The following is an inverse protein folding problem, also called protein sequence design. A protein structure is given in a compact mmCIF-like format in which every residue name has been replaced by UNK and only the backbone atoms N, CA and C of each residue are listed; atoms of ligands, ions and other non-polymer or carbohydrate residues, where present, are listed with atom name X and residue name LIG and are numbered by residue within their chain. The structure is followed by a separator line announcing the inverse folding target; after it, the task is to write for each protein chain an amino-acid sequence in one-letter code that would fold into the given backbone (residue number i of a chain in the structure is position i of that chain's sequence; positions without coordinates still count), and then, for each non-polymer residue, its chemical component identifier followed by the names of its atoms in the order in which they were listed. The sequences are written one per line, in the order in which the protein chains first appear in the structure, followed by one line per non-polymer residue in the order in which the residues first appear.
data_IF_941489296201
#
_entry.id   IF_941489296201
#
_cell.length_a   1.000
_cell.length_b   1.000
_cell.length_c   1.000
_cell.angle_alpha   90.00
_cell.angle_beta   90.00
_cell.angle_gamma   90.00
#
_symmetry.space_group_name_H-M   'P 1'
#
loop_
_entity.id
_entity.type
_entity.pdbx_description
1 polymer ?
#
# COMPACT_ATOMS: atom_id res chain seq x y z
N UNK A 1 35.75 12.65 8.94
CA UNK A 1 34.06 12.75 9.09
C UNK A 1 33.74 11.87 9.92
N UNK A 2 32.61 11.37 10.93
CA UNK A 2 32.09 10.16 11.86
C UNK A 2 30.99 10.17 10.73
N UNK A 3 30.92 8.72 10.35
CA UNK A 3 30.18 7.83 9.57
C UNK A 3 28.43 7.98 9.89
N UNK A 4 27.62 9.25 9.81
CA UNK A 4 26.22 8.97 9.83
C UNK A 4 25.77 8.24 8.93
N UNK A 5 24.64 7.47 10.12
CA UNK A 5 23.74 6.18 9.73
C UNK A 5 22.55 6.79 9.79
N UNK A 6 21.62 6.46 8.65
CA UNK A 6 20.08 6.32 8.53
C UNK A 6 19.23 5.17 8.73
N UNK A 7 18.08 5.08 9.30
CA UNK A 7 17.88 3.87 9.39
C UNK A 7 15.98 4.55 8.85
N UNK A 8 15.54 3.65 7.82
CA UNK A 8 13.95 3.21 7.65
C UNK A 8 13.35 1.95 8.35
N UNK A 9 12.26 2.16 8.69
CA UNK A 9 11.48 0.66 8.64
C UNK A 9 10.40 0.76 7.68
N UNK A 10 9.84 -0.03 6.97
CA UNK A 10 8.52 -0.33 6.38
C UNK A 10 7.36 -0.98 7.67
N UNK A 11 6.24 -1.17 8.13
CA UNK A 11 5.64 -1.82 9.31
C UNK A 11 4.43 -2.53 8.60
N UNK A 12 4.52 -3.48 8.33
CA UNK A 12 2.72 -3.90 7.47
C UNK A 12 2.50 -4.57 9.09
N UNK A 13 0.82 -4.92 8.86
CA UNK A 13 -0.06 -5.76 9.57
C UNK A 13 0.85 -7.54 9.74
N UNK A 14 1.86 -8.12 8.61
CA UNK A 14 2.18 -9.04 8.67
C UNK A 14 4.03 -9.31 8.85
N UNK A 15 4.42 -8.50 8.29
CA UNK A 15 5.83 -8.61 8.28
C UNK A 15 6.39 -6.71 8.07
N UNK A 16 7.65 -6.80 8.86
CA UNK A 16 8.03 -5.58 8.88
C UNK A 16 9.69 -5.56 8.33
N UNK A 17 10.17 -4.68 7.59
CA UNK A 17 11.99 -4.48 6.69
C UNK A 17 12.04 -3.47 7.71
N UNK A 18 13.88 -3.43 8.30
CA UNK A 18 14.33 -2.57 8.80
C UNK A 18 15.51 -2.36 7.50
N UNK A 19 15.63 -1.24 7.25
CA UNK A 19 17.49 -0.98 6.31
C UNK A 19 17.94 0.49 7.04
N UNK A 20 20.00 -0.13 6.85
CA UNK A 20 20.46 1.16 7.43
C UNK A 20 20.52 1.95 6.27
N UNK A 21 20.77 2.82 6.04
CA UNK A 21 21.81 3.92 5.01
C UNK A 21 22.83 4.70 5.56
N UNK A 22 24.00 4.94 5.11
CA UNK A 22 24.99 5.92 5.24
C UNK A 22 24.47 7.35 4.65
N UNK A 23 25.58 8.25 4.88
CA UNK A 23 25.39 9.67 4.37
C UNK A 23 25.46 9.57 2.82
N UNK A 24 26.16 8.93 2.19
CA UNK A 24 25.98 8.78 0.82
C UNK A 24 24.74 8.22 0.32
N UNK A 25 23.65 7.44 1.30
CA UNK A 25 22.68 6.97 0.58
C UNK A 25 22.44 5.27 -0.04
N UNK A 26 23.85 5.16 0.45
CA UNK A 26 24.24 3.76 -0.09
C UNK A 26 23.45 2.57 1.21
N UNK A 27 22.85 1.26 0.99
CA UNK A 27 22.26 0.34 1.80
C UNK A 27 23.32 -0.11 2.65
N UNK A 28 23.52 -0.47 3.91
CA UNK A 28 24.59 -1.12 4.10
C UNK A 28 24.30 -2.04 5.13
N UNK A 29 22.65 -2.33 5.44
CA UNK A 29 22.10 -3.33 6.73
C UNK A 29 20.45 -3.30 6.11
N UNK A 30 20.34 -4.32 6.07
CA UNK A 30 18.96 -5.12 6.09
C UNK A 30 18.21 -5.89 7.51
N UNK A 31 17.28 -6.19 8.34
CA UNK A 31 16.50 -6.73 9.21
C UNK A 31 15.07 -6.98 8.32
N UNK A 32 15.04 -8.43 8.60
CA UNK A 32 13.18 -8.42 8.76
C UNK A 32 12.77 -9.11 10.38
N UNK A 33 11.13 -8.36 10.17
CA UNK A 33 10.51 -8.50 11.43
C UNK A 33 9.59 -8.29 10.85
N UNK A 34 8.27 -9.44 12.38
CA UNK A 34 7.13 -9.43 12.44
C UNK A 34 6.25 -8.39 12.26
N UNK A 35 4.90 -8.17 12.20
CA UNK A 35 4.35 -7.56 12.36
C UNK A 35 4.50 -6.00 13.40
N UNK A 36 4.13 -4.46 12.80
CA UNK A 36 4.56 -3.45 13.45
C UNK A 36 3.63 -2.79 13.50
N UNK A 37 1.95 -3.59 13.56
CA UNK A 37 0.69 -2.59 13.52
C UNK A 37 0.27 -2.81 15.19
N UNK A 38 1.18 -1.65 16.03
CA UNK A 38 0.54 -1.11 17.75
C UNK A 38 -0.79 -1.94 17.36
N UNK A 39 -2.30 -1.37 16.92
CA UNK A 39 -3.25 -1.62 17.27
C UNK A 39 -3.80 -3.77 17.47
N UNK A 40 -2.43 -4.43 16.78
CA UNK A 40 -2.93 -5.73 17.16
C UNK A 40 -2.34 -6.32 18.18
N UNK A 41 -0.98 -5.74 18.53
CA UNK A 41 0.29 -6.27 19.63
C UNK A 41 0.70 -5.09 20.66
N UNK A 42 0.40 -3.84 20.37
CA UNK A 42 0.45 -2.91 21.69
C UNK A 42 2.11 -1.94 21.31
N UNK A 43 2.03 -1.09 21.61
CA UNK A 43 3.03 -0.10 21.23
C UNK A 43 4.73 -0.93 21.77
N UNK A 44 4.31 -0.99 23.09
CA UNK A 44 5.66 -1.69 23.57
C UNK A 44 6.32 -2.68 22.58
N UNK A 45 5.53 -3.51 22.13
CA UNK A 45 6.29 -4.84 21.39
C UNK A 45 6.57 -4.40 19.94
N UNK A 46 5.80 -3.46 19.58
CA UNK A 46 6.28 -2.43 18.75
C UNK A 46 7.38 -2.13 18.63
N UNK A 47 7.93 -1.11 19.85
CA UNK A 47 8.90 -0.77 19.87
C UNK A 47 10.46 -1.51 20.04
N UNK A 48 10.03 -2.23 20.68
CA UNK A 48 10.96 -4.00 20.85
C UNK A 48 11.69 -4.50 20.06
N UNK A 49 10.31 -5.04 18.66
CA UNK A 49 10.18 -4.97 17.38
C UNK A 49 11.26 -4.25 16.78
N UNK A 50 11.61 -3.33 16.55
CA UNK A 50 12.08 -2.11 15.81
C UNK A 50 13.52 -2.38 16.40
N UNK A 51 13.61 -2.14 18.04
CA UNK A 51 14.77 -2.03 18.45
C UNK A 51 15.94 -3.23 17.68
N UNK A 52 15.08 -4.61 17.81
CA UNK A 52 15.71 -5.87 17.48
C UNK A 52 16.35 -5.82 16.22
N UNK A 53 15.45 -5.55 15.58
CA UNK A 53 15.68 -5.41 13.70
C UNK A 53 16.48 -4.26 13.72
N UNK A 54 16.90 -3.22 14.40
CA UNK A 54 17.74 -2.04 14.46
C UNK A 54 19.21 -2.71 14.90
N UNK A 55 19.19 -3.43 15.45
CA UNK A 55 20.52 -4.47 16.04
C UNK A 55 20.90 -5.26 15.06
N UNK A 56 20.27 -6.43 14.67
CA UNK A 56 20.00 -7.10 13.21
C UNK A 56 20.91 -6.83 12.40
N UNK A 57 20.43 -5.22 11.91
CA UNK A 57 20.45 -5.41 10.55
C UNK A 57 22.22 -4.14 10.79
N UNK A 58 22.18 -3.78 12.14
CA UNK A 58 23.82 -2.84 12.40
C UNK A 58 24.87 -4.49 12.31
N UNK A 59 24.33 -5.18 12.99
CA UNK A 59 25.42 -6.17 13.29
C UNK A 59 25.36 -6.98 11.44
N UNK A 60 25.01 -7.08 10.64
CA UNK A 60 24.53 -7.10 9.51
C UNK A 60 25.48 -5.87 8.33
N UNK A 61 25.57 -4.90 8.59
CA UNK A 61 26.13 -3.82 8.33
C UNK A 61 27.52 -3.78 9.05
N UNK A 62 28.26 -4.57 10.14
CA UNK A 62 29.11 -4.33 10.53
C UNK A 62 29.41 -3.13 11.41
N UNK A 63 28.21 -2.35 12.05
CA UNK A 63 28.15 -1.23 12.07
C UNK A 63 28.20 -1.69 14.15
N UNK A 64 29.11 -1.16 14.82
CA UNK A 64 29.43 -1.41 15.89
C UNK A 64 27.71 -0.65 17.03
N UNK A 65 27.02 -2.00 17.82
CA UNK A 65 25.79 -1.82 18.94
C UNK A 65 25.81 -0.61 19.06
N UNK A 66 27.19 0.38 19.84
CA UNK A 66 26.89 1.03 20.91
C UNK A 66 26.77 2.82 19.67
N UNK A 67 26.92 2.39 18.11
CA UNK A 67 26.67 3.62 17.11
C UNK A 67 24.91 3.90 17.18
N UNK A 68 24.90 5.69 17.58
CA UNK A 68 23.78 5.48 17.71
C UNK A 68 23.25 6.25 16.22
N UNK A 69 22.17 5.86 15.63
CA UNK A 69 21.47 6.59 14.36
C UNK A 69 21.34 7.61 14.52
N UNK A 70 21.62 8.51 13.76
CA UNK A 70 20.91 9.67 13.24
C UNK A 70 19.40 10.00 13.24
N UNK A 71 18.55 9.09 12.78
CA UNK A 71 17.53 9.60 12.74
C UNK A 71 16.96 8.28 12.32
N UNK A 72 15.63 7.68 12.69
CA UNK A 72 14.82 6.78 12.02
C UNK A 72 13.72 7.00 11.68
N UNK A 73 13.26 6.73 10.65
CA UNK A 73 12.21 7.00 9.64
C UNK A 73 10.98 5.50 10.15
N UNK A 74 9.97 5.77 10.28
CA UNK A 74 8.66 4.38 10.69
C UNK A 74 7.56 4.61 9.87
N UNK A 75 7.62 4.22 8.85
CA UNK A 75 6.46 3.98 8.03
C UNK A 75 5.40 2.79 8.64
N UNK A 76 4.63 3.26 9.25
CA UNK A 76 3.98 1.77 9.56
C UNK A 76 2.26 1.96 9.67
N UNK A 77 1.99 0.76 9.07
CA UNK A 77 0.47 0.18 9.44
C UNK A 77 -0.31 0.74 10.79
N UNK A 78 -1.24 1.70 11.30
CA UNK A 78 -1.75 2.18 12.12
C UNK A 78 -1.41 3.52 12.55
N UNK A 79 -0.16 4.06 12.27
CA UNK A 79 0.32 4.92 12.34
C UNK A 79 0.15 6.79 11.78
N UNK A 80 -1.68 6.81 12.15
CA UNK A 80 -1.90 7.72 11.18
C UNK A 80 -1.98 9.06 12.17
N UNK A 81 -2.61 8.70 12.98
CA UNK A 81 -2.51 10.00 14.39
C UNK A 81 -1.20 10.26 15.12
N UNK A 82 -1.02 11.49 14.84
CA UNK A 82 -0.05 12.18 15.67
C UNK A 82 -0.04 12.11 17.21
N UNK A 83 -0.79 11.80 18.43
CA UNK A 83 -0.92 11.34 19.15
C UNK A 83 -0.21 9.73 19.38
N UNK A 84 -0.53 8.81 18.82
CA UNK A 84 -0.22 7.35 18.09
C UNK A 84 1.14 7.50 17.96
N UNK A 85 1.87 8.37 17.12
CA UNK A 85 3.14 8.12 16.52
C UNK A 85 4.05 9.35 17.32
N UNK A 86 3.84 9.94 18.14
CA UNK A 86 4.17 10.61 19.77
C UNK A 86 4.48 9.61 21.04
N UNK A 87 3.55 8.79 21.45
CA UNK A 87 3.36 7.86 21.94
C UNK A 87 4.48 6.49 22.06
N UNK A 88 4.91 6.16 20.08
CA UNK A 88 5.31 5.32 19.77
C UNK A 88 6.80 5.67 19.85
N UNK A 89 7.18 7.11 19.32
CA UNK A 89 8.55 7.74 19.36
C UNK A 89 8.72 7.65 20.88
N UNK A 90 7.92 8.27 22.26
CA UNK A 90 8.54 8.57 23.50
C UNK A 90 8.72 7.00 24.34
N UNK A 91 7.59 5.73 23.87
CA UNK A 91 7.88 4.27 24.12
C UNK A 91 9.73 3.93 23.88
N UNK A 92 10.25 3.81 22.62
CA UNK A 92 11.12 3.76 21.95
C UNK A 92 12.37 4.42 22.58
N UNK A 93 12.34 5.79 23.01
CA UNK A 93 13.09 6.50 23.53
C UNK A 93 13.01 6.16 25.35
N UNK A 94 12.09 6.05 25.74
CA UNK A 94 12.22 5.47 26.87
C UNK A 94 12.84 4.15 26.86
N UNK A 95 12.24 2.96 26.01
CA UNK A 95 13.06 1.82 26.13
C UNK A 95 14.52 1.57 26.09
N UNK A 96 14.79 2.42 24.97
CA UNK A 96 15.67 2.18 23.98
C UNK A 96 16.98 3.44 23.78
N UNK A 97 17.02 4.51 24.39
CA UNK A 97 18.23 5.72 24.55
C UNK A 97 19.02 5.86 23.96
N UNK A 98 19.76 4.83 23.22
CA UNK A 98 20.69 4.56 22.63
C UNK A 98 20.28 4.33 21.27
N UNK A 99 19.41 4.38 21.15
CA UNK A 99 19.30 3.41 19.38
C UNK A 99 19.46 4.14 18.54
N UNK A 100 18.91 5.72 18.53
CA UNK A 100 18.80 6.99 18.01
C UNK A 100 18.56 8.36 18.32
N UNK A 101 19.18 9.43 17.59
CA UNK A 101 18.89 10.60 18.42
C UNK A 101 17.84 11.31 17.89
N UNK A 102 17.04 11.08 16.82
CA UNK A 102 15.76 11.25 16.16
C UNK A 102 15.08 10.47 15.54
N UNK A 103 14.12 10.53 15.51
CA UNK A 103 12.67 9.73 15.00
C UNK A 103 11.43 10.59 13.79
N UNK A 104 10.99 9.81 13.23
CA UNK A 104 10.32 9.99 12.34
C UNK A 104 8.89 9.24 12.22
N UNK A 105 7.75 9.36 12.75
CA UNK A 105 6.78 8.34 12.51
C UNK A 105 5.60 8.73 11.56
N UNK A 106 5.22 7.86 10.82
CA UNK A 106 4.41 8.06 9.59
C UNK A 106 3.51 7.07 9.61
N UNK A 107 1.99 6.92 8.60
CA UNK A 107 1.82 5.86 8.13
C UNK A 107 2.59 5.41 6.89
N UNK A 108 2.21 3.88 6.62
CA UNK A 108 3.00 2.55 5.36
C UNK A 108 2.55 3.78 4.15
N UNK A 109 1.42 4.28 3.99
CA UNK A 109 0.93 4.79 2.86
C UNK A 109 2.33 5.97 2.10
N UNK A 110 2.39 6.40 3.51
CA UNK A 110 3.81 7.72 3.66
C UNK A 110 4.75 6.72 2.89
N UNK A 111 5.32 6.28 3.43
CA UNK A 111 6.57 5.49 3.20
C UNK A 111 6.48 5.37 1.83
N UNK A 112 5.57 4.52 1.04
CA UNK A 112 5.34 4.19 -0.51
C UNK A 112 5.66 5.53 -1.19
N UNK A 113 4.69 6.75 -0.82
CA UNK A 113 5.11 7.79 -1.85
C UNK A 113 6.51 8.44 -1.62
N UNK A 114 7.23 8.52 -0.32
CA UNK A 114 8.28 9.15 -0.18
C UNK A 114 9.38 8.03 -1.05
N UNK A 115 9.18 7.00 -1.22
CA UNK A 115 9.87 6.03 -1.60
C UNK A 115 10.49 6.61 -3.56
N UNK A 116 9.28 7.14 -3.64
CA UNK A 116 9.34 7.64 -5.41
C UNK A 116 9.15 8.41 -5.71
N UNK A 117 8.92 9.42 -4.54
CA UNK A 117 9.10 11.20 -4.74
C UNK A 117 9.15 11.73 -3.31
N UNK A 118 9.61 13.06 -3.50
CA UNK A 118 9.68 14.07 -2.58
C UNK A 118 8.74 15.38 -3.05
N UNK A 119 8.03 15.26 -4.03
CA UNK A 119 7.20 15.91 -4.50
C UNK A 119 5.75 15.87 -3.73
N UNK A 120 5.55 14.33 -3.45
CA UNK A 120 4.15 14.03 -3.00
C UNK A 120 3.66 12.91 -4.15
N UNK A 121 2.94 12.45 -4.19
CA UNK A 121 2.03 11.92 -5.08
C UNK A 121 0.80 11.07 -4.77
N UNK A 122 0.41 10.11 -5.69
CA UNK A 122 -0.83 9.22 -5.61
C UNK A 122 -1.20 8.26 -5.29
N UNK A 123 -0.95 7.22 -4.31
CA UNK A 123 -0.65 6.28 -3.76
C UNK A 123 -1.96 5.28 -4.12
N UNK A 124 -2.51 4.00 -4.50
CA UNK A 124 -3.86 3.59 -4.53
C UNK A 124 -3.02 1.71 -4.05
N UNK A 125 -3.76 1.68 -2.69
CA UNK A 125 -3.48 0.06 -2.12
C UNK A 125 -4.92 -0.69 -2.40
N UNK A 126 -4.25 -1.98 -3.01
CA UNK A 126 -5.50 -2.73 -3.04
C UNK A 126 -4.62 -4.56 -2.72
N UNK A 127 -4.86 -4.72 -1.42
CA UNK A 127 -4.28 -5.91 -0.43
C UNK A 127 -5.50 -6.77 0.04
N UNK A 128 -5.30 -6.98 1.01
CA UNK A 128 -6.22 -7.49 1.67
C UNK A 128 -7.75 -6.63 1.68
N UNK A 129 -7.30 -5.16 2.20
CA UNK A 129 -7.82 -4.18 1.77
C UNK A 129 -7.73 -2.89 0.49
N UNK A 130 -8.96 -2.16 0.73
CA UNK A 130 -7.57 -1.00 -0.23
C UNK A 130 -7.53 0.55 0.69
N UNK A 131 -7.44 1.15 -0.20
CA UNK A 131 -6.86 2.34 0.69
C UNK A 131 -6.28 3.76 -0.92
N UNK A 132 -7.32 4.61 -1.13
CA UNK A 132 -6.11 5.54 -2.08
C UNK A 132 -5.67 6.93 -0.82
N UNK A 133 -4.48 7.32 -1.22
CA UNK A 133 -3.87 8.37 -0.80
C UNK A 133 -3.14 9.78 -1.26
N UNK A 134 -3.57 10.70 -1.45
CA UNK A 134 -2.92 11.50 -2.07
C UNK A 134 -2.25 12.53 -1.40
N UNK A 135 -1.17 13.15 -1.21
CA UNK A 135 -0.08 13.73 -0.55
C UNK A 135 0.40 15.19 -1.77
N UNK A 136 -0.05 15.93 -1.73
CA UNK A 136 0.60 17.39 -2.23
C UNK A 136 1.86 17.93 -1.65
N UNK A 137 2.37 18.79 -2.63
CA UNK A 137 3.76 19.43 -2.09
C UNK A 137 3.59 20.30 -1.09
N UNK A 138 2.88 20.94 -0.68
CA UNK A 138 2.45 21.46 0.36
C UNK A 138 2.14 21.05 1.71
N UNK A 139 2.11 19.44 1.68
CA UNK A 139 2.15 18.37 2.44
C UNK A 139 0.49 18.30 2.91
N UNK A 140 -0.16 18.93 2.16
CA UNK A 140 -1.96 18.58 2.51
C UNK A 140 -1.94 17.09 1.80
N UNK A 141 -2.82 16.37 2.31
CA UNK A 141 -3.15 14.65 2.70
C UNK A 141 -4.57 14.47 2.43
N UNK A 142 -5.01 14.02 1.40
CA UNK A 142 -6.44 13.32 1.44
C UNK A 142 -6.58 11.92 1.04
N UNK A 143 -8.08 11.35 1.46
CA UNK A 143 -7.77 10.23 1.10
C UNK A 143 -9.42 9.57 1.02
N UNK A 144 -9.27 8.53 -0.06
CA UNK A 144 -10.23 7.18 -0.40
C UNK A 144 -9.99 6.21 0.08
N UNK A 145 -11.33 5.45 0.66
CA UNK A 145 -11.52 4.74 0.97
C UNK A 145 -10.53 4.08 2.44
N UNK A 146 -10.11 2.85 2.89
CA UNK A 146 -9.15 2.84 3.42
C UNK A 146 -10.14 2.67 5.24
N UNK A 147 -11.21 2.70 5.14
CA UNK A 147 -12.12 2.27 6.39
C UNK A 147 -12.39 1.19 6.72
N UNK A 148 -11.85 0.02 6.00
CA UNK A 148 -11.97 -1.69 5.67
C UNK A 148 -12.94 -1.77 6.22
N UNK A 149 -13.30 -3.41 5.97
CA UNK A 149 -14.30 -3.69 5.58
C UNK A 149 -15.67 -3.93 5.91
N UNK A 150 -15.95 -3.80 6.70
CA UNK A 150 -17.34 -3.22 7.01
C UNK A 150 -17.84 -2.20 7.00
N UNK A 151 -16.69 -1.20 5.94
CA UNK A 151 -17.22 0.53 5.70
C UNK A 151 -16.75 0.26 4.23
N UNK A 152 -15.99 -0.24 3.77
CA UNK A 152 -15.46 -0.10 2.19
C UNK A 152 -14.42 -1.84 1.83
N UNK A 153 -13.14 -1.44 1.81
CA UNK A 153 -12.03 -2.33 0.82
C UNK A 153 -12.23 -2.59 -0.39
N UNK A 154 -13.30 -1.35 -0.59
CA UNK A 154 -14.03 -1.89 -2.91
C UNK A 154 -12.50 -2.11 -3.85
N UNK A 155 -12.52 -2.74 -4.37
CA UNK A 155 -11.62 -3.36 -4.80
C UNK A 155 -10.29 -4.26 -4.74
N UNK A 156 -10.17 -4.47 -3.17
CA UNK A 156 -9.39 -5.49 -2.32
C UNK A 156 -9.81 -6.63 -2.21
N UNK A 157 -9.17 -7.81 -2.24
CA UNK A 157 -9.08 -9.03 -2.21
C UNK A 157 -10.15 -9.19 -0.82
N UNK A 158 -10.72 -8.86 -0.10
CA UNK A 158 -11.54 -8.74 0.91
C UNK A 158 -12.83 -8.95 0.45
N UNK A 159 -12.93 -7.82 -0.86
CA UNK A 159 -14.30 -7.78 -1.67
C UNK A 159 -14.72 -8.10 -2.40
N UNK A 160 -13.15 -8.41 -3.46
CA UNK A 160 -13.41 -9.65 -4.47
C UNK A 160 -13.78 -10.54 -3.98
N UNK A 161 -13.72 -11.67 -3.13
CA UNK A 161 -14.27 -12.92 -2.23
C UNK A 161 -14.97 -12.71 -1.71
N UNK A 162 -15.73 -11.73 -1.09
CA UNK A 162 -16.94 -11.29 -0.01
C UNK A 162 -17.89 -11.10 -1.66
N UNK A 163 -17.67 -10.74 -2.47
CA UNK A 163 -18.29 -10.22 -3.72
C UNK A 163 -19.27 -12.13 -4.64
N UNK A 164 -18.24 -12.45 -4.39
CA UNK A 164 -18.15 -13.60 -4.75
C UNK A 164 -18.93 -14.75 -4.43
N UNK A 165 -18.46 -14.89 -2.55
CA UNK A 165 -19.90 -15.43 -1.84
C UNK A 165 -20.80 -15.07 -1.79
N UNK A 166 -21.59 -13.87 -1.99
CA UNK A 166 -22.51 -12.87 -2.34
C UNK A 166 -23.28 -13.39 -3.19
N UNK A 167 -22.37 -13.18 -4.48
CA UNK A 167 -23.19 -13.59 -5.79
C UNK A 167 -23.48 -15.00 -5.71
N UNK A 168 -23.10 -15.79 -5.28
CA UNK A 168 -23.45 -17.41 -5.05
C UNK A 168 -24.26 -17.67 -4.26
N UNK A 169 -24.79 -16.95 -2.88
CA UNK A 169 -25.64 -17.07 -2.12
C UNK A 169 -26.78 -16.91 -2.71
N UNK A 170 -26.71 -15.47 -2.54
CA UNK A 170 -28.30 -14.68 -4.04
C UNK A 170 -28.51 -15.63 -5.11
N UNK A 171 -28.19 -15.99 -5.76
CA UNK A 171 -28.18 -16.90 -7.18
C UNK A 171 -28.76 -18.47 -6.66
N UNK A 172 -28.48 -18.66 -5.64
CA UNK A 172 -29.08 -20.75 -4.69
C UNK A 172 -30.55 -19.99 -3.97
N UNK A 173 -30.24 -18.35 -3.32
CA UNK A 173 -31.53 -17.83 -2.77
C UNK A 173 -32.90 -17.67 -3.80
N UNK A 174 -32.32 -17.62 -5.06
CA UNK A 174 -32.72 -16.79 -6.17
C UNK A 174 -33.30 -15.60 -5.52
N UNK A 175 -32.67 -14.70 -5.34
CA UNK A 175 -32.85 -13.61 -4.64
C UNK A 175 -32.07 -12.43 -6.08
N UNK A 176 -30.75 -12.77 -6.29
CA UNK A 176 -30.43 -12.00 -7.46
C UNK A 176 -29.25 -13.16 -8.69
N UNK A 177 -30.45 -14.36 -9.63
CA UNK A 177 -30.38 -14.58 -10.10
C UNK A 177 -28.52 -14.21 -11.45
N UNK A 178 -27.46 -15.01 -10.75
CA UNK A 178 -25.98 -14.67 -11.47
C UNK A 178 -26.29 -15.19 -12.98
N UNK A 179 -25.93 -14.37 -14.29
CA UNK A 179 -26.25 -14.35 -15.12
C UNK A 179 -24.91 -15.47 -15.67
N UNK A 180 -23.85 -15.70 -15.48
CA UNK A 180 -22.59 -16.62 -15.34
C UNK A 180 -22.98 -18.09 -14.23
N UNK A 181 -22.31 -18.97 -15.09
CA UNK A 181 -22.30 -20.44 -14.12
C UNK A 181 -21.49 -20.15 -12.58
N UNK A 182 -22.25 -20.69 -12.11
CA UNK A 182 -21.42 -20.69 -10.30
C UNK A 182 -20.65 -21.67 -9.66
N UNK A 183 -20.59 -22.67 -10.60
CA UNK A 183 -20.13 -24.25 -10.39
C UNK A 183 -18.56 -24.48 -9.71
N UNK A 184 -18.02 -23.55 -10.57
CA UNK A 184 -16.92 -22.92 -10.32
C UNK A 184 -16.52 -22.15 -8.82
N UNK A 185 -17.35 -21.24 -9.02
CA UNK A 185 -17.10 -20.46 -7.86
C UNK A 185 -17.59 -21.25 -6.31
N UNK A 186 -18.69 -21.85 -6.45
CA UNK A 186 -19.05 -22.71 -5.33
C UNK A 186 -17.80 -23.58 -4.62
N UNK A 187 -16.86 -24.43 -5.89
CA UNK A 187 -16.13 -25.30 -5.68
C UNK A 187 -15.12 -24.57 -5.42
N UNK A 188 -14.48 -23.22 -5.31
CA UNK A 188 -14.02 -22.78 -4.95
C UNK A 188 -14.34 -22.17 -3.39
N UNK A 189 -15.32 -21.66 -3.42
CA UNK A 189 -16.03 -21.65 -2.06
C UNK A 189 -15.48 -22.87 -0.69
N UNK A 190 -16.27 -23.74 -1.15
CA UNK A 190 -16.06 -25.07 -0.25
C UNK A 190 -15.31 -25.27 -0.40
N UNK A 191 -13.57 -25.46 -1.32
CA UNK A 191 -12.38 -26.03 -0.89
C UNK A 191 -11.78 -24.73 -0.35
N UNK A 192 -12.11 -23.89 -0.19
CA UNK A 192 -11.40 -22.46 0.84
C UNK A 192 -11.54 -22.61 2.03
N UNK A 193 -13.19 -22.38 2.28
CA UNK A 193 -13.72 -22.84 3.97
C UNK A 193 -13.28 -23.93 4.62
N UNK A 194 -13.29 -25.30 3.54
CA UNK A 194 -13.88 -26.35 4.56
C UNK A 194 -15.07 -26.87 4.33
N UNK A 195 -15.92 -26.37 3.56
CA UNK A 195 -17.59 -26.59 3.70
C UNK A 195 -18.08 -27.40 2.65
N UNK A 196 -19.33 -27.81 3.10
CA UNK A 196 -19.76 -28.72 2.12
C UNK A 196 -21.65 -27.88 1.89
N UNK A 197 -21.86 -27.48 2.53
CA UNK A 197 -23.11 -26.28 2.60
C UNK A 197 -23.37 -25.27 2.40
N UNK A 198 -24.17 -23.96 2.17
CA UNK A 198 -24.06 -22.53 2.40
C UNK A 198 -24.55 -21.94 3.83
N UNK A 199 -25.19 -23.15 4.69
CA UNK A 199 -24.95 -22.88 6.54
C UNK A 199 -23.43 -22.73 7.15
N UNK A 200 -22.97 -23.84 6.76
CA UNK A 200 -21.63 -24.23 6.98
C UNK A 200 -20.87 -22.71 6.58
N UNK A 201 -20.60 -21.91 5.95
CA UNK A 201 -20.18 -20.62 6.16
C UNK A 201 -20.47 -19.91 6.55
N UNK A 202 -21.47 -19.93 7.81
CA UNK A 202 -21.81 -18.89 8.73
C UNK A 202 -21.06 -18.95 10.02
N UNK A 203 -20.07 -19.99 10.04
CA UNK A 203 -19.28 -20.11 11.17
C UNK A 203 -17.94 -19.00 10.46
N UNK A 204 -17.84 -19.24 9.20
CA UNK A 204 -17.06 -18.66 8.57
C UNK A 204 -16.62 -16.49 8.68
N UNK A 205 -18.05 -16.33 8.72
CA UNK A 205 -18.28 -15.15 8.72
C UNK A 205 -19.11 -14.54 10.14
N UNK A 206 -19.06 -15.31 11.01
CA UNK A 206 -19.24 -14.98 12.22
C UNK A 206 -17.76 -15.44 13.57
N UNK A 207 -18.66 -16.35 14.24
CA UNK A 207 -17.52 -16.79 15.45
C UNK A 207 -16.46 -17.11 14.90
N UNK A 208 -16.14 -17.67 13.84
CA UNK A 208 -14.59 -17.69 13.46
C UNK A 208 -14.13 -16.88 12.51
N UNK A 209 -15.09 -15.66 12.38
CA UNK A 209 -14.30 -14.82 11.20
C UNK A 209 -12.68 -14.60 11.40
N UNK A 210 -12.18 -14.58 9.79
CA UNK A 210 -10.77 -13.74 9.92
C UNK A 210 -10.48 -13.64 8.65
N UNK A 211 -10.26 -12.12 8.47
CA UNK A 211 -10.78 -11.12 7.43
C UNK A 211 -9.37 -11.63 6.11
N UNK A 212 -8.10 -12.00 6.72
CA UNK A 212 -7.01 -12.13 6.16
C UNK A 212 -7.08 -13.78 5.42
N UNK A 213 -7.92 -14.46 5.73
CA UNK A 213 -8.07 -16.02 5.36
C UNK A 213 -9.36 -15.81 4.87
N UNK A 214 -10.50 -15.31 4.97
CA UNK A 214 -11.06 -15.03 3.92
C UNK A 214 -10.67 -14.23 2.62
N UNK A 215 -9.61 -13.20 1.99
CA UNK A 215 -9.52 -12.45 1.67
C UNK A 215 -8.53 -13.82 0.41
N UNK A 216 -7.76 -14.87 0.85
CA UNK A 216 -7.10 -15.49 0.49
C UNK A 216 -8.22 -16.43 -0.74
N UNK A 217 -9.32 -16.24 -0.40
CA UNK A 217 -10.09 -16.73 -1.81
C UNK A 217 -9.92 -15.89 -2.82
N UNK A 218 -9.55 -14.69 -3.27
CA UNK A 218 -9.01 -14.23 -3.94
C UNK A 218 -7.80 -14.59 -4.75
N UNK A 219 -7.08 -15.11 -4.31
CA UNK A 219 -5.82 -15.71 -5.09
C UNK A 219 -6.76 -17.29 -5.80
N UNK A 220 -7.42 -18.00 -5.39
CA UNK A 220 -7.99 -18.92 -5.92
C UNK A 220 -8.90 -18.92 -6.93
N UNK A 221 -9.31 -17.42 -7.30
CA UNK A 221 -10.21 -16.79 -7.56
C UNK A 221 -9.78 -16.27 -9.22
N UNK A 222 -8.72 -15.24 -9.01
CA UNK A 222 -7.88 -14.94 -10.12
C UNK A 222 -7.38 -15.89 -11.25
N UNK A 223 -6.83 -17.35 -10.53
CA UNK A 223 -6.27 -18.38 -10.87
C UNK A 223 -7.81 -19.03 -12.28
N UNK A 224 -9.04 -19.33 -11.46
CA UNK A 224 -10.19 -19.10 -12.25
C UNK A 224 -10.29 -18.39 -12.96
N UNK A 225 -10.50 -17.06 -13.14
CA UNK A 225 -10.67 -15.89 -14.15
C UNK A 225 -9.42 -15.82 -14.94
N UNK A 226 -8.41 -16.98 -14.75
CA UNK A 226 -6.95 -16.71 -16.15
C UNK A 226 -7.43 -18.38 -16.45
N UNK A 227 -7.87 -18.99 -15.78
CA UNK A 227 -8.36 -19.94 -16.70
C UNK A 227 -9.44 -19.99 -17.76
N UNK A 228 -10.21 -19.16 -17.48
CA UNK A 228 -11.17 -18.62 -18.18
C UNK A 228 -12.72 -18.84 -17.72
N UNK A 229 -12.63 -19.10 -16.53
CA UNK A 229 -14.32 -18.57 -15.38
C UNK A 229 -14.88 -16.58 -15.74
N UNK A 230 -16.07 -16.97 -16.11
CA UNK A 230 -16.29 -15.36 -16.27
C UNK A 230 -17.54 -14.83 -15.57
N UNK A 231 -17.77 -15.24 -14.45
CA UNK A 231 -18.13 -15.68 -12.79
C UNK A 231 -16.57 -14.18 -12.34
N UNK A 232 -15.42 -15.25 -12.26
CA UNK A 232 -15.04 -14.14 -11.15
C UNK A 232 -13.98 -13.14 -12.18
N UNK A 233 -13.66 -13.40 -13.53
CA UNK A 233 -13.45 -12.47 -14.61
C UNK A 233 -14.57 -10.85 -14.67
N UNK A 234 -15.37 -10.99 -14.39
CA UNK A 234 -16.37 -9.94 -14.18
C UNK A 234 -16.42 -9.09 -12.57
N UNK A 235 -16.45 -9.82 -11.82
CA UNK A 235 -15.73 -9.42 -10.36
C UNK A 235 -14.68 -8.64 -10.60
N UNK A 236 -13.31 -9.53 -10.95
CA UNK A 236 -12.35 -8.28 -11.41
C UNK A 236 -12.23 -7.19 -11.92
N UNK A 237 -12.99 -7.75 -12.81
CA UNK A 237 -13.35 -5.96 -13.69
C UNK A 237 -13.95 -4.91 -12.77
N UNK A 238 -15.38 -5.40 -11.53
CA UNK A 238 -15.52 -4.82 -11.34
C UNK A 238 -14.93 -4.09 -10.10
N UNK A 239 -13.70 -4.52 -9.46
CA UNK A 239 -13.10 -4.48 -8.89
C UNK A 239 -11.57 -3.06 -9.06
N UNK A 240 -11.36 -3.39 -10.96
CA UNK A 240 -10.43 -2.90 -11.26
C UNK A 240 -11.25 -1.07 -11.62
N UNK A 241 -12.50 -0.98 -11.58
CA UNK A 241 -13.64 0.02 -11.90
C UNK A 241 -13.90 0.72 -10.39
N UNK A 242 -13.53 -0.06 -9.39
CA UNK A 242 -13.83 0.48 -8.03
C UNK A 242 -12.08 1.17 -7.64
N UNK A 243 -11.42 0.84 -8.73
CA UNK A 243 -9.88 1.17 -7.50
C UNK A 243 -9.53 2.42 -8.50
N UNK A 244 -10.05 2.47 -9.78
CA UNK A 244 -10.17 3.38 -10.99
C UNK A 244 -10.98 4.96 -10.14
N UNK A 245 -12.25 4.54 -9.35
CA UNK A 245 -13.07 5.41 -9.12
C UNK A 245 -12.32 6.24 -7.61
N UNK A 246 -11.53 5.34 -6.92
CA UNK A 246 -10.79 6.21 -5.60
C UNK A 246 -9.75 7.26 -6.44
N UNK A 247 -8.99 6.79 -7.65
CA UNK A 247 -8.03 8.11 -8.31
C UNK A 247 -8.95 8.88 -8.59
N UNK A 248 -10.38 9.04 -9.82
CA UNK A 248 -11.26 9.93 -10.00
C UNK A 248 -11.83 10.69 -8.61
N UNK A 249 -11.85 10.41 -7.78
CA UNK A 249 -12.58 10.79 -6.16
C UNK A 249 -11.55 12.05 -5.43
N UNK A 250 -10.24 11.68 -5.99
CA UNK A 250 -9.34 12.64 -5.38
C UNK A 250 -8.63 13.21 -6.60
N UNK A 251 -8.99 13.25 -7.72
CA UNK A 251 -8.35 14.57 -8.85
C UNK A 251 -9.26 15.63 -8.36
N UNK A 252 -9.92 16.07 -7.91
CA UNK A 252 -10.02 17.23 -7.91
C UNK A 252 -9.18 18.15 -6.90
N UNK A 253 -8.54 17.48 -6.21
CA UNK A 253 -7.69 17.67 -4.64
C UNK A 253 -6.29 17.58 -5.32
N UNK A 254 -6.08 17.25 -6.60
CA UNK A 254 -4.77 16.90 -6.75
C UNK A 254 -3.57 18.22 -7.25
N UNK A 255 -2.64 18.78 -7.06
CA UNK A 255 -2.01 20.32 -7.03
C UNK A 255 -1.69 20.33 -8.01
N UNK A 256 -2.06 21.44 -8.94
CA UNK A 256 -1.20 21.90 -10.73
C UNK A 256 0.36 21.23 -10.51
N UNK A 257 1.05 21.60 -9.37
CA UNK A 257 2.63 21.37 -9.47
C UNK A 257 2.95 19.79 -9.12
N UNK A 258 1.41 18.77 -8.78
CA UNK A 258 2.32 17.37 -9.01
C UNK A 258 1.83 17.35 -10.36
N UNK A 259 1.02 17.49 -11.49
CA UNK A 259 0.99 17.16 -12.82
C UNK A 259 1.61 18.20 -13.10
N UNK A 260 2.57 19.15 -13.35
CA UNK A 260 3.40 20.11 -14.20
C UNK A 260 3.96 19.34 -15.32
N UNK A 261 4.52 18.31 -15.02
CA UNK A 261 5.18 17.57 -15.83
C UNK A 261 4.41 16.93 -17.34
N UNK A 262 2.91 17.20 -16.83
CA UNK A 262 2.11 16.43 -17.96
C UNK A 262 1.86 15.31 -17.79
N UNK A 263 2.29 14.77 -16.49
CA UNK A 263 1.51 13.29 -16.14
C UNK A 263 1.93 13.43 -14.29
N UNK A 264 1.03 12.53 -13.56
CA UNK A 264 0.93 11.78 -12.35
C UNK A 264 1.25 10.45 -12.14
N UNK A 265 2.39 10.41 -11.65
CA UNK A 265 2.91 8.99 -10.71
C UNK A 265 1.91 8.64 -9.50
N UNK A 266 1.32 7.35 -10.40
CA UNK A 266 0.13 6.70 -9.28
C UNK A 266 0.84 5.23 -9.04
N UNK A 267 1.31 5.35 -7.53
CA UNK A 267 1.87 3.97 -7.19
C UNK A 267 0.44 2.72 -6.86
N UNK A 268 0.69 1.80 -7.31
CA UNK A 268 -0.03 0.49 -6.94
C UNK A 268 1.04 -0.55 -6.03
N UNK A 269 -0.02 -0.29 -4.55
CA UNK A 269 0.56 -1.17 -4.32
C UNK A 269 -0.13 -2.21 -3.58
N UNK A 270 0.40 -3.53 -2.93
CA UNK A 270 -0.57 -4.76 -2.89
C UNK A 270 -0.71 -5.79 -3.54
N UNK A 271 -1.36 -7.23 -3.18
CA UNK A 271 -1.21 -8.20 -4.32
C UNK A 271 -2.39 -8.12 -5.02
N UNK A 272 -3.60 -7.44 -5.11
CA UNK A 272 -3.96 -7.54 -6.27
C UNK A 272 -4.05 -6.84 -7.12
N UNK A 273 -2.83 -6.05 -7.29
CA UNK A 273 -1.92 -5.52 -8.56
C UNK A 273 -1.50 -6.28 -9.35
N UNK A 274 -1.20 -7.80 -9.01
CA UNK A 274 -0.02 -8.70 -9.34
C UNK A 274 -1.36 -8.89 -10.71
N UNK A 275 -2.74 -9.25 -10.64
CA UNK A 275 -4.11 -9.56 -10.98
C UNK A 275 -4.27 -8.13 -11.75
N UNK A 276 -3.38 -7.27 -12.69
CA UNK A 276 -3.43 -6.29 -13.28
C UNK A 276 -4.18 -6.47 -14.41
N UNK A 277 -4.05 -7.50 -15.43
CA UNK A 277 -4.67 -8.00 -16.67
C UNK A 277 -6.23 -8.37 -16.40
N UNK A 278 -6.67 -8.51 -15.20
CA UNK A 278 -8.28 -8.56 -14.61
C UNK A 278 -9.17 -7.65 -14.49
N UNK A 279 -7.93 -6.69 -13.99
CA UNK A 279 -8.57 -4.92 -13.52
C UNK A 279 -8.48 -4.11 -14.41
N UNK A 280 -7.84 -4.68 -15.48
CA UNK A 280 -7.56 -3.09 -16.48
C UNK A 280 -8.58 -3.13 -17.40
N UNK A 281 -9.90 -4.07 -17.50
CA UNK A 281 -10.79 -3.37 -18.80
C UNK A 281 -11.29 -2.61 -17.94
N UNK A 282 -11.47 -3.00 -16.75
CA UNK A 282 -13.13 -2.02 -15.85
C UNK A 282 -12.09 -0.84 -15.12
N UNK A 283 -10.77 -1.15 -15.10
CA UNK A 283 -10.21 0.51 -14.88
C UNK A 283 -10.12 1.50 -15.52
N UNK A 284 -9.54 0.93 -16.69
CA UNK A 284 -9.90 1.71 -18.26
C UNK A 284 -10.91 2.29 -18.78
N UNK A 285 -12.05 1.78 -18.54
CA UNK A 285 -13.43 2.24 -18.82
C UNK A 285 -14.08 2.85 -17.57
N UNK A 286 -13.26 2.91 -16.67
CA UNK A 286 -13.99 3.90 -15.66
C UNK A 286 -13.23 4.96 -15.72
N UNK A 287 -12.09 5.51 -16.27
CA UNK A 287 -11.05 6.35 -16.44
C UNK A 287 -11.68 7.39 -16.95
N UNK A 288 -11.98 6.58 -18.50
CA UNK A 288 -12.53 7.13 -19.84
C UNK A 288 -14.06 8.23 -19.90
N UNK A 289 -14.77 7.58 -18.70
CA UNK A 289 -15.50 8.56 -18.24
C UNK A 289 -15.47 10.04 -17.49
N UNK A 290 -14.34 10.11 -17.25
CA UNK A 290 -13.75 11.57 -16.77
C UNK A 290 -12.62 12.29 -17.95
N UNK A 291 -12.58 13.61 -17.33
CA UNK A 291 -11.91 14.26 -19.02
C UNK A 291 -10.57 14.51 -17.72
N UNK A 292 -9.24 13.74 -17.88
CA UNK A 292 -8.27 13.56 -17.04
C UNK A 292 -7.67 14.31 -18.09
N UNK A 293 -6.86 15.42 -17.74
CA UNK A 293 -6.31 16.60 -18.41
C UNK A 293 -4.51 15.83 -18.29
N UNK A 294 -4.31 15.31 -17.91
CA UNK A 294 -2.94 14.43 -17.39
C UNK A 294 -2.64 13.43 -17.90
N UNK A 295 -1.27 12.55 -18.03
CA UNK A 295 -1.36 11.38 -18.11
C UNK A 295 -1.24 10.88 -16.66
N UNK A 296 -2.09 9.54 -16.12
CA UNK A 296 -1.62 8.91 -15.25
C UNK A 296 -0.50 7.75 -15.51
N UNK A 297 0.47 7.31 -14.95
CA UNK A 297 1.65 6.47 -14.88
C UNK A 297 1.17 5.84 -13.73
N UNK A 298 1.21 4.43 -13.92
CA UNK A 298 0.65 3.51 -13.44
C UNK A 298 2.18 2.76 -12.79
N UNK A 299 2.79 3.03 -11.03
CA UNK A 299 3.78 2.39 -10.88
C UNK A 299 4.13 1.53 -10.21
N UNK A 300 4.64 0.61 -10.11
CA UNK A 300 5.18 -0.16 -8.67
C UNK A 300 6.72 -0.49 -8.27
N UNK A 301 6.95 -0.28 -7.32
CA UNK A 301 8.08 -0.63 -6.71
C UNK A 301 8.91 -2.03 -7.66
N UNK A 302 10.12 -1.59 -7.60
CA UNK A 302 11.22 -3.08 -7.97
C UNK A 302 10.97 -4.33 -6.94
N UNK A 303 11.35 -5.14 -7.42
CA UNK A 303 10.98 -6.56 -6.70
C UNK A 303 12.41 -6.33 -5.39
N UNK A 304 13.20 -5.70 -5.64
CA UNK A 304 14.67 -5.75 -4.75
C UNK A 304 14.58 -4.17 -4.14
N UNK A 305 13.69 -4.03 -4.08
CA UNK A 305 12.82 -2.51 -3.34
C UNK A 305 12.26 -2.70 -2.01
N UNK A 306 12.66 -2.18 -1.13
CA UNK A 306 11.58 -1.98 -0.05
C UNK A 306 11.33 -0.67 0.39
N UNK A 307 9.97 -0.29 0.69
CA UNK A 307 9.34 0.98 1.23
C UNK A 307 10.10 1.68 2.50
N UNK A 308 11.27 0.47 2.89
CA UNK A 308 11.99 1.32 3.76
C UNK A 308 12.62 2.47 3.28
N UNK A 309 13.50 2.63 1.98
CA UNK A 309 13.76 3.33 1.03
C UNK A 309 13.41 4.73 1.61
N UNK A 310 12.22 4.89 1.34
CA UNK A 310 11.09 5.99 1.54
C UNK A 310 11.26 6.75 2.94
N UNK A 311 11.31 5.50 3.76
CA UNK A 311 11.29 5.92 5.54
C UNK A 311 13.05 6.18 5.83
N UNK A 312 14.22 5.87 4.96
CA UNK A 312 15.47 6.91 5.32
C UNK A 312 15.01 7.80 4.63
N UNK A 313 14.77 8.48 3.73
CA UNK A 313 14.52 9.48 2.92
C UNK A 313 14.15 10.62 3.83
N UNK A 314 12.84 10.17 4.43
CA UNK A 314 12.17 10.64 5.53
C UNK A 314 12.63 11.05 6.52
N UNK A 315 13.28 10.03 7.24
CA UNK A 315 14.55 10.26 8.50
C UNK A 315 15.66 11.36 8.20
N UNK A 316 16.60 11.38 6.78
CA UNK A 316 17.25 12.35 7.01
C UNK A 316 16.59 13.55 6.43
N UNK A 317 15.20 14.30 5.77
CA UNK A 317 15.04 15.26 5.62
C UNK A 317 14.15 15.98 6.77
N UNK A 318 13.66 14.74 7.88
CA UNK A 318 13.41 15.48 9.24
C UNK A 318 14.77 16.47 10.20
N UNK A 319 16.13 15.88 9.49
CA UNK A 319 16.78 16.47 10.13
C UNK A 319 18.15 17.51 9.09
N UNK A 320 17.04 17.65 7.88
CA UNK A 320 17.30 18.77 7.00
C UNK A 320 18.91 17.92 6.33
N UNK A 321 19.42 16.81 6.40
CA UNK A 321 20.40 16.16 5.93
C UNK A 321 20.06 16.08 4.50
N UNK A 322 21.11 16.52 3.77
CA UNK A 322 20.80 16.09 1.90
C UNK A 322 21.02 14.99 1.33
N UNK A 323 20.51 13.86 1.59
CA UNK A 323 20.81 12.62 1.38
C UNK A 323 20.39 12.43 -0.15
N UNK A 324 21.60 11.60 -0.83
CA UNK A 324 21.25 11.67 -2.37
C UNK A 324 20.04 10.71 -2.70
N UNK A 325 19.53 10.85 -3.39
CA UNK A 325 18.59 9.71 -3.92
C UNK A 325 18.04 9.86 -5.54
N UNK A 326 18.01 8.48 -5.61
CA UNK A 326 17.41 8.31 -7.26
C UNK A 326 16.34 7.44 -7.22
N UNK A 327 15.40 7.73 -7.59
CA UNK A 327 13.97 7.78 -7.57
C UNK A 327 13.04 6.68 -8.55
N UNK A 328 13.81 6.70 -9.38
CA UNK A 328 13.98 5.96 -10.83
C UNK A 328 14.34 4.91 -11.06
N UNK A 329 15.18 4.36 -10.11
CA UNK A 329 15.63 3.52 -9.61
C UNK A 329 14.76 2.46 -8.66
N UNK A 330 13.39 3.35 -8.44
CA UNK A 330 12.90 2.19 -7.19
C UNK A 330 11.45 1.77 -7.41
N UNK A 331 11.04 2.04 -8.79
CA UNK A 331 9.77 1.88 -9.38
C UNK A 331 10.08 1.56 -10.99
N UNK A 332 9.27 1.13 -11.48
CA UNK A 332 8.99 0.77 -12.97
C UNK A 332 7.91 0.62 -12.84
N UNK A 333 7.04 1.43 -14.34
CA UNK A 333 6.06 1.35 -15.13
C UNK A 333 5.20 0.39 -15.98
N UNK A 334 4.14 0.27 -15.25
CA UNK A 334 3.51 -0.82 -15.93
C UNK A 334 2.41 -0.60 -17.13
N UNK A 335 1.91 0.46 -16.51
CA UNK A 335 0.76 1.08 -17.51
C UNK A 335 0.78 2.07 -17.62
N UNK A 336 0.47 2.96 -18.62
CA UNK A 336 -0.01 4.97 -18.54
C UNK A 336 -1.59 4.75 -19.21
N UNK A 337 -2.27 5.58 -19.01
CA UNK A 337 -3.30 5.90 -19.25
C UNK A 337 -3.32 7.17 -19.88
N UNK A 338 -3.62 7.74 -20.87
CA UNK A 338 -2.97 9.05 -21.75
C UNK A 338 -4.45 9.38 -21.45
N UNK A 339 -4.47 10.51 -20.58
CA UNK A 339 -5.35 11.51 -20.90
C UNK A 339 -5.81 12.15 -21.76
N UNK A 340 -6.42 13.30 -21.72
CA UNK A 340 -7.07 14.34 -22.96
C UNK A 340 -5.80 15.65 -22.97
N UNK A 341 -4.01 15.00 -23.19
CA UNK A 341 -3.84 16.28 -22.93
C UNK A 341 -3.65 17.18 -23.75
N UNK A 342 -4.24 17.73 -24.53
CA UNK A 342 -4.33 18.92 -25.26
C UNK A 342 -4.06 20.28 -24.62
N UNK A 343 -4.32 20.47 -23.77
CA UNK A 343 -4.12 21.76 -22.82
C UNK A 343 -3.15 22.39 -22.17
N UNK A 344 -2.52 21.22 -21.86
CA UNK A 344 -1.07 21.68 -20.79
C UNK A 344 0.21 22.39 -21.33
N UNK A 345 0.01 22.53 -23.13
CA UNK A 345 1.21 23.28 -23.68
C UNK A 345 0.82 24.82 -23.94
N UNK A 346 -0.53 25.44 -23.21
CA UNK A 346 -0.83 27.03 -23.57
C UNK A 346 0.02 27.78 -22.72
N UNK A 347 1.05 27.50 -21.88
CA UNK A 347 1.44 28.72 -20.86
C UNK A 347 2.77 29.05 -21.18
N UNK A 348 3.32 28.18 -22.19
CA UNK A 348 5.04 28.72 -22.67
C UNK A 348 4.62 29.86 -23.22
N UNK A 349 3.93 30.94 -23.50
CA UNK A 349 3.79 32.02 -24.60
C UNK A 349 3.02 32.70 -24.15
N UNK A 350 3.28 33.56 -22.88
CA UNK A 350 2.69 34.98 -22.38
C UNK A 350 4.11 36.09 -21.64
N UNK A 351 4.97 36.12 -22.55
CA UNK A 351 5.56 37.72 -22.17
C UNK A 351 6.74 37.91 -21.25
#
# INVERSE_FOLDING_TARGET
MDEIYFAGVEGGATQSVLIISNGAGEILGKAHGESSNHWMIGIPEVAKRINAMACEAKANAKIPQSTKLKCIGLSLSGCEQESTNAALEREIRHSYPNLAENYVVCSDTMGSIMTISNLGGLVVIAGTGSNAVLRNPNGETFQCGGWGHQLGDEGGAWFISQKLVKTVFDHEDNLEKCTYDITTAWKLIKNHFKIDTRVDMLEHCYAKFNKSFYAKLCQKMSVAALDGDELCKSIFNEAGRLLAKMIVALLPKISPELVKTGYLNVICVGSVWISWNLLKTGFIKELEKHNILFELRLLRLKSNISMAIGSVYMAADSVKFPLPRDYEENYEIFFNFNGNCEHLNLNNNIL
#
